data_IF_645590611869
#
_entry.id   IF_645590611869
#
_cell.length_a   1.000
_cell.length_b   1.000
_cell.length_c   1.000
_cell.angle_alpha   90.00
_cell.angle_beta   90.00
_cell.angle_gamma   90.00
#
_symmetry.space_group_name_H-M   'P 1'
#
loop_
_entity.id
_entity.type
_entity.pdbx_description
1 polymer ?
#
# COMPACT_ATOMS: atom_id res chain seq x y z
N UNK A 1 18.43 -1.24 -8.79
CA UNK A 1 18.34 -0.30 -8.19
C UNK A 1 18.30 -0.32 -6.52
N UNK A 2 19.50 0.47 -5.86
CA UNK A 2 19.15 0.14 -4.27
C UNK A 2 18.20 1.34 -4.02
N UNK A 3 17.08 1.19 -3.56
CA UNK A 3 16.07 2.53 -2.86
C UNK A 3 16.73 3.32 -1.58
N UNK A 4 16.25 4.27 -1.63
CA UNK A 4 16.98 5.08 -0.63
C UNK A 4 16.42 5.07 0.45
N UNK A 5 17.72 5.60 1.58
CA UNK A 5 17.10 5.39 3.11
C UNK A 5 16.24 6.70 3.46
N UNK A 6 15.00 6.30 3.86
CA UNK A 6 13.92 7.48 4.40
C UNK A 6 13.12 7.29 3.40
N UNK A 7 13.06 6.75 2.17
CA UNK A 7 12.03 6.86 1.07
C UNK A 7 10.77 6.31 1.76
N UNK A 8 9.53 6.39 1.28
CA UNK A 8 8.36 5.96 1.89
C UNK A 8 7.59 4.91 0.93
N UNK A 9 7.17 4.02 1.24
CA UNK A 9 6.62 3.17 0.31
C UNK A 9 4.98 2.55 0.56
N UNK A 10 4.39 2.59 -0.18
CA UNK A 10 2.63 1.30 0.11
C UNK A 10 2.56 0.23 -0.37
N UNK A 11 2.34 -0.77 0.37
CA UNK A 11 1.79 -1.65 -0.62
C UNK A 11 0.34 -2.05 -0.57
N UNK A 12 -0.18 -1.85 -1.57
CA UNK A 12 -1.56 -2.47 -1.94
C UNK A 12 -2.44 -3.25 -2.06
N UNK A 13 -3.25 -3.66 -1.28
CA UNK A 13 -4.04 -4.88 -1.14
C UNK A 13 -5.34 -4.70 -2.31
N UNK A 14 -5.26 -6.05 -3.17
CA UNK A 14 -7.02 -5.80 -3.55
C UNK A 14 -8.05 -5.80 -3.13
N UNK A 15 -7.86 -6.01 -1.49
CA UNK A 15 -8.95 -5.79 -0.70
C UNK A 15 -9.18 -4.73 0.16
N UNK A 16 -8.23 -3.70 -0.45
CA UNK A 16 -8.66 -2.26 0.49
C UNK A 16 -7.42 -2.43 1.14
N UNK A 17 -6.83 -2.95 2.20
CA UNK A 17 -5.58 -2.69 2.95
C UNK A 17 -5.04 -2.20 2.29
N UNK A 18 -3.85 -1.24 3.20
CA UNK A 18 -2.66 -0.67 2.69
C UNK A 18 -1.55 -0.69 4.13
N UNK A 19 -0.46 -0.71 3.17
CA UNK A 19 0.60 -1.33 4.17
C UNK A 19 2.01 -0.25 4.28
N UNK A 20 1.70 0.33 5.11
CA UNK A 20 3.04 1.90 4.26
C UNK A 20 4.29 1.67 5.18
N UNK A 21 5.56 1.41 4.68
CA UNK A 21 6.83 1.34 4.92
C UNK A 21 7.41 2.47 4.50
N UNK A 22 8.42 2.73 5.58
CA UNK A 22 9.85 3.09 5.44
C UNK A 22 10.80 2.72 5.17
N UNK A 23 12.06 2.93 4.37
CA UNK A 23 13.38 2.57 4.33
C UNK A 23 13.87 2.78 5.72
N UNK A 24 14.18 2.13 6.85
CA UNK A 24 15.45 2.13 7.76
C UNK A 24 17.03 2.52 6.82
N UNK A 25 17.05 1.40 6.10
CA UNK A 25 18.38 1.56 5.76
C UNK A 25 18.39 1.57 3.95
N UNK A 26 19.38 1.87 3.33
CA UNK A 26 19.38 1.73 1.73
C UNK A 26 19.47 0.07 0.96
N UNK A 27 18.83 -0.17 0.18
CA UNK A 27 18.45 -1.62 0.12
C UNK A 27 17.67 -2.01 -1.57
N UNK A 28 17.40 -3.07 -1.15
CA UNK A 28 16.56 -3.67 -2.38
C UNK A 28 14.90 -3.86 -1.69
N UNK A 29 14.08 -3.46 -1.57
CA UNK A 29 12.58 -4.38 -1.37
C UNK A 29 11.84 -4.72 -1.94
N UNK A 30 11.36 -5.92 -1.77
CA UNK A 30 10.48 -6.49 -2.97
C UNK A 30 9.05 -5.80 -3.62
N UNK A 31 8.79 -6.40 -4.46
CA UNK A 31 7.61 -5.56 -5.13
C UNK A 31 6.13 -5.85 -5.05
N UNK A 32 6.43 -7.17 -3.91
CA UNK A 32 4.46 -8.13 -3.54
C UNK A 32 5.43 -8.05 -2.10
N UNK A 33 4.54 -8.03 -1.08
CA UNK A 33 4.69 -8.41 0.39
C UNK A 33 3.01 -9.35 0.46
N UNK A 34 3.22 -10.18 1.52
CA UNK A 34 1.92 -10.97 2.46
C UNK A 34 0.92 -10.04 2.78
N UNK A 35 -0.24 -9.69 2.04
CA UNK A 35 -1.19 -8.66 3.35
C UNK A 35 -0.99 -9.01 4.43
N UNK A 36 -0.82 -7.70 5.59
CA UNK A 36 -0.85 -8.12 7.01
C UNK A 36 -1.84 -8.27 7.76
N UNK A 37 -3.20 -8.22 6.97
CA UNK A 37 -4.28 -8.20 7.93
C UNK A 37 -5.08 -9.47 7.46
N UNK A 38 -4.10 -10.54 6.98
CA UNK A 38 -4.40 -11.94 6.77
C UNK A 38 -5.31 -12.28 6.29
N UNK A 39 -5.57 -11.45 4.82
CA UNK A 39 -7.00 -11.47 4.17
C UNK A 39 -6.42 -12.55 3.14
N UNK A 40 -5.36 -13.15 2.75
CA UNK A 40 -4.69 -13.97 1.94
C UNK A 40 -4.29 -13.54 0.29
N UNK A 41 -4.45 -12.37 0.27
CA UNK A 41 -4.21 -11.84 -0.51
C UNK A 41 -2.55 -11.20 -0.56
N UNK A 42 -1.71 -11.14 -1.39
CA UNK A 42 -0.50 -10.10 -1.75
C UNK A 42 -0.79 -8.27 -2.12
N UNK A 43 -0.41 -8.03 -1.18
CA UNK A 43 0.19 -6.07 -1.38
C UNK A 43 0.79 -6.09 -2.57
N UNK A 44 0.45 -4.76 -3.69
CA UNK A 44 1.44 -4.95 -4.27
C UNK A 44 2.25 -3.18 -4.04
N UNK A 45 3.38 -3.05 -4.37
CA UNK A 45 4.03 -1.49 -3.83
C UNK A 45 3.53 -0.99 -4.87
N UNK A 46 3.51 0.28 -4.42
CA UNK A 46 3.08 1.39 -5.39
C UNK A 46 4.40 2.29 -6.02
N UNK A 47 5.47 1.34 -5.69
CA UNK A 47 7.21 1.89 -6.68
C UNK A 47 6.93 3.42 -5.55
N UNK A 48 7.28 3.46 -5.00
CA UNK A 48 7.63 5.11 -3.91
C UNK A 48 7.01 6.23 -4.32
N UNK A 49 5.76 5.57 -5.40
CA UNK A 49 5.10 7.07 -5.93
C UNK A 49 3.53 7.39 -5.42
N UNK A 50 3.88 7.43 -3.73
CA UNK A 50 3.47 8.15 -2.49
C UNK A 50 3.71 9.62 -2.42
N UNK A 51 3.42 10.10 -1.06
CA UNK A 51 3.67 11.69 -0.44
C UNK A 51 4.67 11.10 0.50
N UNK A 52 5.86 11.52 0.67
CA UNK A 52 6.66 11.52 1.25
C UNK A 52 6.98 12.26 2.72
N UNK A 53 6.50 12.79 2.93
CA UNK A 53 5.81 13.47 4.23
C UNK A 53 4.78 12.45 5.06
N UNK A 54 5.01 11.40 4.59
CA UNK A 54 3.87 10.73 5.16
C UNK A 54 4.22 9.32 6.41
N UNK A 55 5.02 10.23 6.90
CA UNK A 55 5.51 9.13 7.98
C UNK A 55 4.71 8.70 9.36
N UNK A 56 3.55 9.32 9.50
CA UNK A 56 3.01 9.18 10.16
C UNK A 56 1.78 8.10 10.36
N UNK A 57 2.33 7.32 8.90
CA UNK A 57 0.89 5.93 8.19
C UNK A 57 2.07 4.51 8.45
N UNK A 58 3.30 4.81 8.35
CA UNK A 58 4.48 4.36 7.99
C UNK A 58 4.52 3.24 9.55
N UNK A 59 3.56 2.34 9.71
CA UNK A 59 3.51 1.12 10.46
C UNK A 59 4.67 0.15 10.43
N UNK A 60 5.69 0.04 9.34
CA UNK A 60 6.54 -0.62 9.57
C UNK A 60 7.74 -0.51 8.89
N UNK A 61 8.95 -0.54 8.80
CA UNK A 61 9.99 -0.37 8.32
C UNK A 61 10.86 -1.28 7.13
N UNK A 62 11.93 -1.39 6.39
CA UNK A 62 12.45 -1.90 5.52
C UNK A 62 13.86 -1.72 6.25
N UNK A 63 14.70 -2.55 6.88
CA UNK A 63 16.02 -2.60 7.73
C UNK A 63 17.19 -3.70 7.06
N UNK A 64 18.25 -3.24 7.04
CA UNK A 64 19.48 -4.47 6.93
C UNK A 64 19.09 -5.03 8.66
N UNK A 65 19.26 -6.72 8.52
CA UNK A 65 19.87 -6.67 9.75
C UNK A 65 21.21 -6.58 9.88
N UNK A 66 21.97 -6.42 11.33
CA UNK A 66 23.35 -6.62 11.45
C UNK A 66 23.54 -7.39 12.17
N UNK A 67 22.78 -8.62 12.95
CA UNK A 67 22.96 -9.64 13.24
C UNK A 67 22.24 -10.84 12.64
N UNK A 68 23.17 -11.46 11.53
CA UNK A 68 22.47 -12.51 10.57
C UNK A 68 22.27 -14.06 10.88
N UNK A 69 22.89 -14.12 12.21
CA UNK A 69 22.26 -15.43 12.90
C UNK A 69 20.82 -16.28 13.08
N UNK A 70 20.03 -15.60 13.20
CA UNK A 70 19.17 -15.57 13.61
C UNK A 70 18.13 -16.08 12.40
N UNK A 71 19.15 -14.97 10.89
CA UNK A 71 17.93 -15.71 9.45
C UNK A 71 18.09 -16.99 9.09
N UNK A 72 17.35 -17.04 8.38
CA UNK A 72 17.26 -18.48 7.35
C UNK A 72 18.20 -18.73 6.53
N UNK A 73 18.66 -19.47 6.25
CA UNK A 73 19.72 -19.40 4.63
C UNK A 73 18.79 -18.85 3.36
N UNK A 74 17.89 -18.96 2.77
CA UNK A 74 17.13 -17.33 2.37
C UNK A 74 17.00 -16.11 3.05
N UNK A 75 16.53 -15.31 3.98
CA UNK A 75 16.55 -14.47 4.25
C UNK A 75 17.66 -14.20 4.30
N UNK A 76 19.38 -14.55 4.40
CA UNK A 76 20.28 -14.26 3.85
C UNK A 76 21.03 -14.45 3.12
N UNK A 77 20.51 -14.83 2.05
CA UNK A 77 21.37 -14.82 0.56
C UNK A 77 20.39 -13.57 -0.19
N UNK A 78 19.04 -13.26 0.53
CA UNK A 78 18.21 -11.82 -0.11
C UNK A 78 19.26 -10.45 0.81
N UNK A 79 19.34 -11.00 1.76
CA UNK A 79 20.34 -10.20 2.73
C UNK A 79 21.95 -9.62 1.78
N UNK A 80 22.18 -10.67 1.81
CA UNK A 80 23.59 -10.84 1.08
C UNK A 80 23.66 -10.10 -0.29
N UNK A 81 22.40 -10.43 -0.98
CA UNK A 81 22.50 -9.77 -2.40
C UNK A 81 21.54 -8.29 -2.51
N UNK A 82 21.70 -7.37 -1.42
CA UNK A 82 21.67 -6.34 -1.01
C UNK A 82 19.99 -6.04 -0.73
N UNK A 83 19.17 -6.99 0.05
CA UNK A 83 18.03 -7.25 -0.07
C UNK A 83 17.93 -6.53 1.31
N UNK A 84 16.20 -5.91 1.73
CA UNK A 84 16.10 -5.53 3.14
C UNK A 84 14.99 -6.66 3.64
N UNK A 85 14.89 -6.64 4.64
CA UNK A 85 13.78 -7.45 5.96
C UNK A 85 13.09 -6.03 6.43
N UNK A 86 11.82 -6.83 6.31
CA UNK A 86 10.46 -5.96 6.69
C UNK A 86 10.37 -6.31 8.04
N UNK A 87 9.97 -5.20 9.35
CA UNK A 87 9.58 -5.94 10.85
C UNK A 87 8.47 -4.51 10.82
N UNK A 88 7.95 -4.81 11.95
CA UNK A 88 7.16 -3.58 12.38
C UNK A 88 7.83 -2.43 12.95
N UNK A 89 7.72 -1.29 12.77
CA UNK A 89 7.81 -0.18 13.97
C UNK A 89 7.94 -0.30 14.79
N UNK A 90 8.67 0.26 16.53
CA UNK A 90 8.21 0.37 17.43
C UNK A 90 7.86 1.99 17.54
N UNK A 91 6.41 2.74 17.16
CA UNK A 91 6.20 3.68 17.50
C UNK A 91 5.82 4.06 18.82
N UNK A 92 6.73 4.96 19.66
CA UNK A 92 5.94 5.24 21.10
C UNK A 92 4.87 6.05 20.79
N UNK A 93 4.58 6.63 19.79
CA UNK A 93 2.91 7.35 19.74
C UNK A 93 2.05 6.57 19.43
N UNK A 94 2.15 5.03 18.98
CA UNK A 94 1.42 4.35 18.03
C UNK A 94 0.74 3.27 19.28
N UNK A 95 1.82 3.25 20.41
CA UNK A 95 1.42 2.06 21.18
C UNK A 95 -0.01 2.06 21.97
N UNK A 96 -0.51 3.27 21.75
CA UNK A 96 -1.69 3.42 22.44
C UNK A 96 -3.07 3.48 21.60
N UNK A 97 -2.82 3.41 20.16
CA UNK A 97 -4.43 3.17 19.35
C UNK A 97 -4.16 2.04 18.38
N UNK A 98 -4.69 0.95 19.20
CA UNK A 98 -4.64 -0.50 18.21
C UNK A 98 -4.77 -0.10 16.49
N UNK A 99 -5.57 0.71 15.97
CA UNK A 99 -6.40 0.94 15.12
C UNK A 99 -6.27 1.70 14.00
N UNK A 100 -5.19 2.73 14.08
CA UNK A 100 -5.02 3.97 13.16
C UNK A 100 -4.53 3.36 11.48
N UNK A 101 -6.18 2.16 10.96
CA UNK A 101 -5.87 2.19 9.70
C UNK A 101 -6.52 3.31 9.12
N UNK A 102 -5.13 4.30 7.97
CA UNK A 102 -4.75 5.60 8.09
C UNK A 102 -6.24 6.13 7.43
N UNK A 103 -6.66 7.19 7.74
CA UNK A 103 -8.42 7.51 7.52
C UNK A 103 -8.90 7.44 6.37
N UNK A 104 -10.32 6.42 6.14
CA UNK A 104 -10.61 6.16 5.16
C UNK A 104 -10.65 6.87 3.48
N UNK A 105 -10.64 8.50 3.57
CA UNK A 105 -10.55 9.19 2.48
C UNK A 105 -9.42 9.51 1.76
N UNK A 106 -8.20 9.14 2.84
CA UNK A 106 -6.69 8.84 2.12
C UNK A 106 -6.01 7.88 1.48
N UNK A 107 -7.09 6.48 2.17
CA UNK A 107 -6.58 5.38 1.47
C UNK A 107 -7.48 5.19 0.26
N UNK A 108 -8.48 5.52 0.29
CA UNK A 108 -9.26 5.81 -1.00
C UNK A 108 -8.47 6.73 -1.95
N UNK A 109 -7.92 7.90 -1.46
CA UNK A 109 -7.53 8.90 -2.71
C UNK A 109 -6.48 8.49 -3.18
N UNK A 110 -5.53 7.43 -2.40
CA UNK A 110 -3.92 7.32 -2.86
C UNK A 110 -4.99 5.83 -3.55
N UNK A 111 -5.53 5.24 -3.70
CA UNK A 111 -5.97 3.79 -4.37
C UNK A 111 -6.51 4.22 -5.72
N UNK A 112 -7.34 5.35 -5.77
CA UNK A 112 -7.90 5.85 -7.16
C UNK A 112 -6.56 6.70 -7.62
N UNK A 113 -6.16 7.38 -6.73
CA UNK A 113 -4.48 8.44 -7.69
C UNK A 113 -3.48 7.17 -8.34
N UNK A 114 -3.28 6.25 -7.49
CA UNK A 114 -2.16 5.25 -8.19
C UNK A 114 -2.85 4.50 -9.26
N UNK A 115 -4.26 4.32 -8.99
CA UNK A 115 -4.73 3.82 -10.47
C UNK A 115 -5.38 2.32 -10.28
N UNK A 116 -6.09 2.71 -9.21
CA UNK A 116 -6.55 1.09 -9.15
C UNK A 116 -8.07 0.94 -9.72
N UNK A 117 -8.07 1.70 -10.69
CA UNK A 117 -9.46 1.54 -11.79
C UNK A 117 -8.63 -0.17 -12.15
N UNK A 118 -7.50 -0.50 -12.49
CA UNK A 118 -7.39 -2.13 -12.83
C UNK A 118 -7.20 -2.57 -11.53
N UNK A 119 -7.55 -2.70 -10.30
CA UNK A 119 -7.32 -3.38 -9.34
C UNK A 119 -8.65 -3.52 -8.22
N UNK A 120 -9.71 -2.62 -8.22
CA UNK A 120 -11.08 -2.92 -8.08
C UNK A 120 -11.82 -4.34 -8.68
N UNK A 121 -11.68 -5.34 -7.88
CA UNK A 121 -12.50 -6.45 -8.62
C UNK A 121 -13.91 -6.25 -9.48
N UNK A 122 -14.03 -6.90 -10.18
CA UNK A 122 -15.79 -6.04 -11.16
C UNK A 122 -16.98 -5.94 -10.55
N UNK A 123 -16.82 -6.47 -9.58
CA UNK A 123 -17.58 -7.20 -9.15
C UNK A 123 -17.88 -6.31 -7.74
N UNK A 124 -16.93 -4.94 -6.95
CA UNK A 124 -17.01 -3.90 -6.35
C UNK A 124 -16.89 -2.21 -6.92
N UNK A 125 -17.16 -2.65 -8.43
CA UNK A 125 -16.96 -1.61 -9.34
C UNK A 125 -18.48 -1.11 -8.96
N UNK A 126 -18.91 0.27 -8.59
CA UNK A 126 -19.90 0.86 -8.85
C UNK A 126 -20.43 0.82 -10.24
N UNK A 127 -21.44 0.43 -10.44
CA UNK A 127 -22.27 0.67 -11.69
C UNK A 127 -22.59 2.30 -12.15
N UNK A 128 -22.36 2.76 -12.68
CA UNK A 128 -22.23 3.90 -13.79
C UNK A 128 -23.66 4.25 -13.48
N UNK A 129 -24.12 5.19 -12.81
CA UNK A 129 -25.76 5.64 -12.91
C UNK A 129 -26.42 5.21 -14.10
N UNK A 130 -27.36 4.89 -14.42
CA UNK A 130 -28.12 4.48 -15.59
C UNK A 130 -28.82 5.46 -16.12
N UNK A 131 -28.16 6.67 -17.18
CA UNK A 131 -28.52 7.54 -17.59
C UNK A 131 -30.09 7.26 -17.91
N UNK A 132 -30.77 8.56 -17.00
CA UNK A 132 -32.42 9.06 -17.33
C UNK A 132 -32.24 9.53 -18.69
N UNK A 133 -32.73 8.42 -19.41
CA UNK A 133 -33.30 8.35 -20.71
C UNK A 133 -34.60 10.03 -20.52
N UNK A 134 -33.85 11.13 -21.30
CA UNK A 134 -34.18 12.29 -21.38
C UNK A 134 -35.56 12.05 -22.23
N UNK A 135 -36.86 12.11 -21.95
CA UNK A 135 -37.74 11.86 -22.93
C UNK A 135 -38.37 13.31 -23.34
N UNK A 136 -37.79 13.45 -24.15
CA UNK A 136 -37.84 14.32 -25.39
C UNK A 136 -39.33 14.59 -25.66
N UNK A 137 -40.11 15.75 -24.99
CA UNK A 137 -41.50 15.94 -25.16
C UNK A 137 -41.62 16.54 -26.54
N UNK A 138 -42.51 15.66 -27.37
CA UNK A 138 -42.66 16.55 -28.24
C UNK A 138 -43.59 17.60 -28.03
N UNK A 139 -43.85 18.73 -27.98
CA UNK A 139 -44.83 19.97 -28.06
C UNK A 139 -45.37 20.26 -28.93
N UNK A 140 -46.59 19.15 -29.54
CA UNK A 140 -47.46 20.10 -30.72
C UNK A 140 -47.95 21.57 -30.43
N UNK A 141 -47.52 22.52 -30.75
CA UNK A 141 -47.94 23.86 -31.18
C UNK A 141 -49.02 23.14 -32.62
N UNK A 142 -50.18 23.99 -32.07
CA UNK A 142 -51.65 23.95 -32.75
C UNK A 142 -52.22 25.68 -32.96
#
# INVERSE_FOLDING_TARGET
MPEPKGAINAYLCPNGHATWTRNRDEGTTPAFIPCPAFCGADARSAWYRVPQDSDAHCAHEWYRPTDLTTLTPGERDHVDRGGLLLRHRINPFHARVPDLQAPEPYQRAVVERLGAKALIPKHLRAKPPKAKRRRKAKRRLT
#
